data_IF_990271495033
#
_entry.id   IF_990271495033
#
_cell.length_a   1.000
_cell.length_b   1.000
_cell.length_c   1.000
_cell.angle_alpha   90.00
_cell.angle_beta   90.00
_cell.angle_gamma   90.00
#
_symmetry.space_group_name_H-M   'P 1'
#
loop_
_entity.id
_entity.type
_entity.pdbx_description
1 polymer ?
#
# COMPACT_ATOMS: atom_id res chain seq x y z
N UNK A 1 4.43 -2.57 4.51
CA UNK A 1 5.93 -2.28 4.81
C UNK A 1 6.44 -4.31 3.69
N UNK A 2 7.44 -4.12 3.13
CA UNK A 2 7.71 -5.38 2.65
C UNK A 2 9.69 -5.78 2.53
N UNK A 3 10.34 -6.70 1.97
CA UNK A 3 11.80 -6.56 1.45
C UNK A 3 11.86 -7.41 0.43
N UNK A 4 12.91 -7.42 0.40
CA UNK A 4 13.51 -7.51 -1.23
C UNK A 4 14.05 -9.15 -1.06
N UNK A 5 13.71 -10.40 -1.24
CA UNK A 5 14.07 -11.70 -1.20
C UNK A 5 14.92 -12.36 -2.31
N UNK A 6 14.63 -11.90 -3.05
CA UNK A 6 15.49 -11.71 -4.69
C UNK A 6 15.76 -10.60 -5.39
N UNK A 7 16.54 -10.86 -6.97
CA UNK A 7 16.17 -9.97 -8.09
C UNK A 7 14.58 -9.98 -8.60
N UNK A 8 14.06 -8.83 -8.13
CA UNK A 8 12.62 -8.29 -8.87
C UNK A 8 11.78 -8.86 -8.13
N UNK A 9 11.92 -9.92 -6.73
CA UNK A 9 10.71 -10.45 -5.58
C UNK A 9 10.70 -9.86 -4.63
N UNK A 10 9.64 -9.64 -4.12
CA UNK A 10 9.31 -8.48 -2.85
C UNK A 10 8.26 -9.15 -2.20
N UNK A 11 8.39 -9.45 -1.00
CA UNK A 11 7.13 -9.84 0.18
C UNK A 11 7.10 -8.88 0.43
N UNK A 12 5.51 -9.01 0.68
CA UNK A 12 5.08 -8.07 2.01
C UNK A 12 5.44 -8.72 3.34
N UNK A 13 5.84 -8.07 4.31
CA UNK A 13 6.27 -8.73 5.36
C UNK A 13 5.52 -8.44 6.57
N UNK A 14 5.18 -7.20 6.75
CA UNK A 14 4.32 -6.58 7.33
C UNK A 14 3.28 -5.57 7.11
N UNK A 15 2.10 -5.52 7.96
CA UNK A 15 0.70 -4.10 7.41
C UNK A 15 0.79 -3.20 8.70
N UNK A 16 0.42 -2.11 8.37
CA UNK A 16 0.05 -1.63 9.48
C UNK A 16 -1.26 -1.16 9.77
N UNK A 17 -1.34 -0.85 11.25
CA UNK A 17 -2.72 -0.68 11.08
C UNK A 17 -3.68 0.55 9.96
N UNK A 18 -4.44 0.70 10.37
CA UNK A 18 -5.07 1.72 9.02
C UNK A 18 -4.61 3.04 9.31
N UNK A 19 -3.74 3.42 9.98
CA UNK A 19 -3.74 5.15 10.31
C UNK A 19 -4.56 6.26 10.03
N UNK A 20 -5.92 6.15 10.43
CA UNK A 20 -6.97 6.92 10.17
C UNK A 20 -7.05 7.73 11.04
N UNK A 21 -7.34 9.44 10.33
CA UNK A 21 -8.22 10.24 11.26
C UNK A 21 -9.59 10.46 11.50
N UNK A 22 -10.02 10.16 10.31
CA UNK A 22 -11.58 10.51 10.16
C UNK A 22 -11.90 9.09 9.27
N UNK A 23 -13.21 8.30 9.55
CA UNK A 23 -13.86 7.39 8.31
C UNK A 23 -15.25 7.87 8.15
N UNK A 24 -15.69 7.63 7.08
CA UNK A 24 -17.21 7.40 6.54
C UNK A 24 -16.81 6.33 6.01
N UNK A 25 -18.34 5.70 5.73
CA UNK A 25 -18.76 4.72 5.52
C UNK A 25 -18.04 4.42 3.96
N UNK A 26 -18.04 5.52 2.77
CA UNK A 26 -17.20 5.64 1.65
C UNK A 26 -15.74 6.33 1.62
N UNK A 27 -15.37 6.87 2.61
CA UNK A 27 -14.22 7.94 2.54
C UNK A 27 -13.64 7.48 3.78
N UNK A 28 -12.02 8.08 3.75
CA UNK A 28 -11.14 7.88 4.86
C UNK A 28 -9.87 8.98 4.68
N UNK A 29 -9.83 9.96 5.69
CA UNK A 29 -8.46 10.79 5.85
C UNK A 29 -7.46 10.40 7.10
N UNK A 30 -6.59 9.79 5.82
CA UNK A 30 -5.66 9.62 6.20
C UNK A 30 -4.71 10.02 7.31
N UNK A 31 -3.64 9.25 8.65
CA UNK A 31 -2.91 9.83 9.45
C UNK A 31 -1.62 9.79 9.18
N UNK A 32 -1.26 10.65 7.95
CA UNK A 32 0.09 10.69 7.39
C UNK A 32 0.93 10.23 8.38
N UNK A 33 1.19 11.22 9.47
CA UNK A 33 1.88 11.57 10.92
C UNK A 33 2.22 10.06 11.69
N UNK A 34 0.85 9.19 11.96
CA UNK A 34 1.11 7.54 12.32
C UNK A 34 1.35 6.87 11.36
N UNK A 35 1.20 6.73 9.94
CA UNK A 35 1.38 6.21 9.14
C UNK A 35 3.12 6.48 8.87
N UNK A 36 3.60 7.56 9.11
CA UNK A 36 5.13 7.79 9.00
C UNK A 36 5.92 7.05 9.86
N UNK A 37 5.16 7.68 11.32
CA UNK A 37 5.97 6.84 12.25
C UNK A 37 5.63 5.39 12.32
N UNK A 38 5.18 4.41 12.21
CA UNK A 38 5.05 3.36 11.74
C UNK A 38 6.46 2.34 10.69
N UNK A 39 5.84 3.01 9.27
CA UNK A 39 7.38 2.89 8.62
C UNK A 39 8.46 3.67 9.44
N UNK A 40 9.28 4.36 9.99
CA UNK A 40 10.43 4.46 10.38
C UNK A 40 10.54 3.47 11.77
N UNK A 41 9.72 3.37 12.38
CA UNK A 41 9.62 2.34 13.59
C UNK A 41 9.84 1.10 13.36
N UNK A 42 8.80 0.57 11.94
CA UNK A 42 9.19 -1.09 11.47
C UNK A 42 11.09 -1.03 10.82
N UNK A 43 10.75 0.27 10.38
CA UNK A 43 12.35 0.51 9.42
C UNK A 43 13.33 0.02 10.37
N UNK A 44 13.74 0.68 11.28
CA UNK A 44 14.35 0.69 12.39
C UNK A 44 14.33 -0.71 13.35
N UNK A 45 13.36 -1.07 13.46
CA UNK A 45 13.05 -2.46 14.09
C UNK A 45 13.63 -3.77 13.24
N UNK A 46 13.85 -3.77 11.64
CA UNK A 46 14.07 -4.51 10.88
C UNK A 46 15.48 -4.06 10.53
N UNK A 47 16.05 -3.84 11.20
CA UNK A 47 17.77 -3.22 10.66
C UNK A 47 17.61 -2.81 9.65
N UNK A 48 16.87 -2.08 9.54
CA UNK A 48 16.69 -1.27 8.18
C UNK A 48 16.57 -2.22 6.47
N UNK A 49 15.94 -3.56 6.79
CA UNK A 49 15.45 -4.59 5.88
C UNK A 49 14.27 -4.88 4.93
N UNK A 50 13.34 -3.95 6.12
CA UNK A 50 11.57 -3.79 5.82
C UNK A 50 11.16 -2.25 5.29
N UNK A 51 10.55 -2.40 4.36
CA UNK A 51 10.70 -0.73 4.24
C UNK A 51 9.24 -0.41 3.03
N UNK A 52 8.79 1.04 2.99
CA UNK A 52 7.74 1.64 2.33
C UNK A 52 7.61 0.69 1.22
N UNK A 53 6.69 -0.21 0.79
CA UNK A 53 6.62 -0.45 -0.97
C UNK A 53 5.16 -0.38 -1.28
N UNK A 54 4.29 0.91 -0.64
CA UNK A 54 2.60 0.73 -0.82
C UNK A 54 1.76 0.74 0.06
N UNK A 55 0.28 0.69 -0.35
CA UNK A 55 -0.84 1.31 0.83
C UNK A 55 -1.82 0.61 0.45
N UNK A 56 -2.79 0.07 1.65
CA UNK A 56 -3.57 -0.70 2.01
C UNK A 56 -4.80 -0.01 2.60
N UNK A 57 -6.33 -0.05 1.93
CA UNK A 57 -6.95 -0.12 2.55
C UNK A 57 -8.88 -0.69 2.34
N UNK A 58 -9.50 -0.38 3.00
CA UNK A 58 -10.80 -1.50 2.89
C UNK A 58 -11.84 -0.17 1.97
N UNK A 59 -12.80 -1.15 1.19
CA UNK A 59 -13.90 -0.96 0.68
C UNK A 59 -15.12 -1.29 1.23
N UNK A 60 -16.63 -0.88 0.98
CA UNK A 60 -17.99 -1.85 1.32
C UNK A 60 -18.32 -2.33 0.10
N UNK A 61 -17.32 -2.64 -0.72
CA UNK A 61 -17.67 -3.37 -1.81
C UNK A 61 -17.34 -5.19 -1.46
N UNK A 62 -18.61 -5.71 -2.46
CA UNK A 62 -17.54 -7.18 -2.92
C UNK A 62 -16.28 -7.59 -3.33
N UNK A 63 -16.36 -6.98 -4.53
CA UNK A 63 -15.20 -6.77 -5.71
C UNK A 63 -15.16 -5.43 -5.64
N UNK A 64 -14.37 -4.92 -4.97
CA UNK A 64 -13.84 -3.40 -4.32
C UNK A 64 -13.04 -2.85 -6.44
N UNK A 65 -13.59 -1.38 -6.40
CA UNK A 65 -13.13 -0.76 -7.56
C UNK A 65 -12.44 0.07 -6.80
N UNK A 66 -11.31 0.25 -7.09
CA UNK A 66 -10.34 1.77 -6.57
C UNK A 66 -10.95 2.60 -7.42
N UNK A 67 -11.26 4.23 -6.88
CA UNK A 67 -11.36 5.41 -7.34
C UNK A 67 -10.44 6.32 -7.54
N UNK A 68 -10.37 7.17 -8.32
CA UNK A 68 -10.06 7.87 -9.02
C UNK A 68 -8.59 8.69 -7.95
N UNK A 69 -9.33 8.81 -6.61
CA UNK A 69 -8.33 9.63 -5.28
C UNK A 69 -7.21 8.24 -4.77
N UNK A 70 -7.96 7.34 -4.94
CA UNK A 70 -6.92 6.03 -4.55
C UNK A 70 -5.86 6.01 -5.28
N UNK A 71 -5.95 5.91 -7.01
CA UNK A 71 -4.81 6.32 -7.84
C UNK A 71 -4.14 7.70 -7.49
N UNK A 72 -4.50 8.57 -7.52
CA UNK A 72 -3.89 10.12 -7.25
C UNK A 72 -3.21 9.95 -6.28
N UNK A 73 -3.57 8.95 -4.62
CA UNK A 73 -2.76 9.33 -3.53
C UNK A 73 -1.76 7.95 -3.99
N UNK A 74 -1.48 7.47 -4.51
CA UNK A 74 -0.54 6.50 -5.08
C UNK A 74 0.56 6.97 -6.27
N UNK A 75 0.01 7.79 -6.77
CA UNK A 75 0.68 8.34 -7.91
C UNK A 75 1.82 9.73 -6.96
N UNK A 76 0.56 10.31 -6.22
CA UNK A 76 1.28 11.58 -5.06
C UNK A 76 2.80 10.82 -4.18
N UNK A 77 1.86 9.90 -3.74
CA UNK A 77 3.05 9.20 -2.73
C UNK A 77 4.33 8.56 -3.34
N UNK A 78 4.34 8.35 -4.58
CA UNK A 78 5.36 7.63 -5.60
C UNK A 78 6.42 8.89 -5.90
N UNK A 79 5.94 10.08 -6.05
CA UNK A 79 7.05 11.17 -6.39
C UNK A 79 7.38 11.87 -5.03
N UNK A 80 6.46 11.62 -4.13
CA UNK A 80 7.02 12.41 -2.96
C UNK A 80 7.80 11.57 -2.06
N UNK A 81 7.46 10.41 -1.82
CA UNK A 81 7.51 9.60 -0.48
C UNK A 81 9.64 8.98 -1.11
N UNK A 82 10.38 8.88 0.02
CA UNK A 82 11.48 7.93 0.02
C UNK A 82 11.18 6.91 -0.43
N UNK A 83 10.70 6.39 -1.38
CA UNK A 83 10.96 5.08 -1.93
C UNK A 83 12.54 4.30 -2.26
N UNK A 84 12.42 3.12 -1.64
CA UNK A 84 13.56 2.10 -1.91
C UNK A 84 13.27 1.59 -3.52
N UNK A 85 11.91 0.91 -3.89
CA UNK A 85 12.08 0.36 -4.43
C UNK A 85 11.08 1.07 -6.15
N UNK A 86 11.27 0.80 -7.12
CA UNK A 86 10.85 1.18 -8.44
C UNK A 86 9.57 1.24 -8.74
N UNK A 87 8.70 1.16 -7.38
CA UNK A 87 7.14 0.76 -7.75
C UNK A 87 6.09 1.18 -6.12
N UNK A 88 4.71 0.88 -6.41
CA UNK A 88 4.20 1.25 -5.29
C UNK A 88 2.96 0.12 -5.33
N UNK A 89 2.40 -0.87 -4.37
CA UNK A 89 1.37 -1.40 -4.38
C UNK A 89 0.31 -0.67 -3.89
N UNK A 90 -0.92 -0.91 -4.52
CA UNK A 90 -1.89 -0.59 -3.84
C UNK A 90 -3.08 -1.90 -3.88
N UNK A 91 -3.28 -2.11 -2.39
CA UNK A 91 -4.56 -3.16 -2.13
C UNK A 91 -5.55 -2.42 -1.49
N UNK A 92 -6.54 -2.75 -2.28
CA UNK A 92 -7.76 -2.44 -2.14
C UNK A 92 -9.02 -3.99 -1.61
N UNK A 93 -9.41 -3.66 -0.14
CA UNK A 93 -10.08 -5.36 0.33
C UNK A 93 -11.74 -4.84 0.60
N UNK A 94 -11.82 -5.40 -0.58
CA UNK A 94 -12.84 -5.49 -0.13
C UNK A 94 -14.29 -6.43 0.56
N UNK A 95 -15.37 -6.83 0.58
CA UNK A 95 -15.99 -7.78 1.45
C UNK A 95 -15.91 -9.48 0.75
N UNK A 96 -15.44 -9.43 -0.57
CA UNK A 96 -15.58 -10.99 -0.73
C UNK A 96 -13.93 -11.15 -1.89
N UNK A 97 -13.57 -9.84 -1.64
CA UNK A 97 -12.37 -9.88 -2.70
C UNK A 97 -12.00 -8.99 -2.75
N UNK A 98 -10.22 -9.08 -3.38
CA UNK A 98 -9.26 -8.03 -3.42
C UNK A 98 -9.08 -7.44 -4.84
N UNK A 99 -8.65 -6.25 -4.75
CA UNK A 99 -8.06 -5.47 -5.61
C UNK A 99 -6.43 -5.48 -5.06
N UNK A 100 -5.84 -5.93 -6.22
CA UNK A 100 -4.22 -5.36 -6.65
C UNK A 100 -3.96 -4.58 -7.48
N UNK A 101 -2.96 -3.84 -7.54
CA UNK A 101 -2.08 -3.27 -8.39
C UNK A 101 -0.84 -2.77 -8.37
N UNK A 102 0.05 -2.68 -9.09
CA UNK A 102 1.33 -2.47 -8.86
C UNK A 102 1.68 -1.02 -9.91
N UNK A 103 1.95 0.11 -9.23
CA UNK A 103 2.16 1.23 -9.90
C UNK A 103 3.96 1.25 -10.11
N UNK A 104 4.34 1.67 -11.44
CA UNK A 104 5.98 1.32 -11.65
C UNK A 104 6.08 2.56 -11.85
N UNK A 105 5.68 4.02 -11.37
CA UNK A 105 5.78 5.71 -12.28
C UNK A 105 5.43 5.47 -13.34
N UNK A 106 4.78 4.69 -14.24
CA UNK A 106 4.13 5.21 -15.39
C UNK A 106 2.29 4.92 -15.99
N UNK A 107 2.48 3.54 -15.18
CA UNK A 107 1.35 2.73 -15.32
C UNK A 107 0.84 2.13 -13.87
N UNK A 108 -0.75 1.49 -13.49
CA UNK A 108 -1.22 0.86 -12.79
C UNK A 108 -1.20 -0.75 -13.60
N UNK A 109 -0.39 -1.73 -13.30
CA UNK A 109 -0.83 -2.99 -13.54
C UNK A 109 -1.53 -3.86 -12.14
N UNK A 110 -2.67 -4.03 -12.81
CA UNK A 110 -3.39 -5.00 -12.00
C UNK A 110 -2.83 -6.65 -11.77
N UNK A 111 -2.94 -7.41 -11.25
CA UNK A 111 -2.14 -8.09 -10.49
C UNK A 111 -2.92 -8.99 -10.43
N UNK A 112 -3.11 -10.92 -10.66
CA UNK A 112 -4.08 -11.36 -10.41
C UNK A 112 -3.26 -12.20 -9.00
N UNK A 113 -4.67 -12.72 -7.94
CA UNK A 113 -4.06 -13.42 -6.58
C UNK A 113 -3.95 -14.74 -6.80
N UNK A 114 -3.03 -15.55 -6.64
CA UNK A 114 -2.71 -17.02 -6.66
C UNK A 114 -2.26 -17.36 -5.13
N UNK A 115 -4.13 -17.87 -5.13
CA UNK A 115 -3.94 -18.60 -3.09
C UNK A 115 -3.34 -19.97 -3.30
N UNK A 116 -1.67 -20.08 -2.52
CA UNK A 116 -0.72 -21.55 -2.89
C UNK A 116 -1.30 -21.98 -1.19
#
# INVERSE_FOLDING_TARGET
MGAQIDDNRYRISKISPPCVKRHTRCGCERDAAMANQFIEEDYEQSEHTRFYIGEWHTHPEDNPTPSAVDYNSIEDNYQTASLVVPFMIMIVVGTEAFHISVFNGKKFVVAELEIV
#
